data_IF_819691291742
#
_entry.id   IF_819691291742
#
_cell.length_a   1.000
_cell.length_b   1.000
_cell.length_c   1.000
_cell.angle_alpha   90.00
_cell.angle_beta   90.00
_cell.angle_gamma   90.00
#
_symmetry.space_group_name_H-M   'P 1'
#
loop_
_entity.id
_entity.type
_entity.pdbx_description
1 polymer ?
#
# COMPACT_ATOMS: atom_id res chain seq x y z
N UNK A 1 17.30 9.76 -17.05
CA UNK A 1 16.24 8.81 -17.27
C UNK A 1 16.11 8.85 -15.40
N UNK A 2 15.00 8.66 -14.90
CA UNK A 2 15.06 8.36 -13.12
C UNK A 2 14.25 7.03 -13.57
N UNK A 3 15.07 6.10 -12.61
CA UNK A 3 14.94 4.50 -12.63
C UNK A 3 13.74 4.44 -11.59
N UNK A 4 12.43 4.33 -12.22
CA UNK A 4 11.02 4.20 -11.21
C UNK A 4 11.46 2.44 -11.68
N UNK A 5 10.94 2.05 -10.10
CA UNK A 5 10.34 0.47 -10.01
C UNK A 5 9.50 0.29 -9.03
N UNK A 6 8.86 -1.00 -9.35
CA UNK A 6 7.54 -1.34 -8.33
C UNK A 6 8.10 -3.10 -7.87
N UNK A 7 8.51 -2.99 -6.46
CA UNK A 7 8.69 -3.89 -5.65
C UNK A 7 8.22 -4.42 -4.39
N UNK A 8 8.43 -6.07 -4.31
CA UNK A 8 7.97 -6.01 -2.98
C UNK A 8 8.32 -4.73 -1.67
N UNK A 9 7.11 -4.57 -0.35
CA UNK A 9 7.92 -4.03 0.66
C UNK A 9 8.63 -4.97 1.49
N UNK A 10 9.74 -4.37 1.98
CA UNK A 10 10.67 -5.49 2.84
C UNK A 10 10.00 -4.52 4.51
N UNK A 11 10.39 -5.11 5.33
CA UNK A 11 10.75 -4.16 6.69
C UNK A 11 11.58 -2.98 6.76
N UNK A 12 12.25 -2.59 6.26
CA UNK A 12 12.99 -1.28 5.68
C UNK A 12 12.34 -0.34 5.56
N UNK A 13 11.18 -0.74 4.74
CA UNK A 13 10.47 0.49 3.89
C UNK A 13 9.20 0.97 5.06
N UNK A 14 8.94 0.29 6.20
CA UNK A 14 7.92 1.12 7.01
C UNK A 14 8.07 2.12 6.79
N UNK A 15 8.99 2.81 7.71
CA UNK A 15 8.68 4.24 7.76
C UNK A 15 8.69 4.79 6.37
N UNK A 16 8.76 4.73 5.46
CA UNK A 16 9.09 5.49 4.29
C UNK A 16 7.11 5.41 3.96
N UNK A 17 7.19 4.20 3.84
CA UNK A 17 5.29 3.72 3.54
C UNK A 17 4.59 4.61 4.54
N UNK A 18 5.05 4.48 5.70
CA UNK A 18 4.16 5.14 7.14
C UNK A 18 3.90 6.52 6.09
N UNK A 19 5.11 7.55 5.76
CA UNK A 19 5.24 8.69 5.17
C UNK A 19 4.42 9.09 4.26
N UNK A 20 4.50 7.69 3.52
CA UNK A 20 3.61 8.15 2.27
C UNK A 20 2.27 8.03 2.14
N UNK A 21 1.82 7.37 2.70
CA UNK A 21 0.45 7.33 3.39
C UNK A 21 0.15 8.46 4.39
N UNK A 22 0.47 8.89 5.06
CA UNK A 22 0.72 9.63 5.77
C UNK A 22 0.51 11.14 5.12
N UNK A 23 0.94 11.49 3.56
CA UNK A 23 0.92 12.44 2.74
C UNK A 23 0.14 12.55 2.16
N UNK A 24 -0.31 10.96 1.82
CA UNK A 24 -1.16 11.17 0.66
C UNK A 24 -2.22 11.16 1.13
N UNK A 25 -2.83 10.93 2.33
CA UNK A 25 -4.04 11.40 3.12
C UNK A 25 -4.22 12.21 3.95
N UNK A 26 -3.36 13.02 4.68
CA UNK A 26 -3.02 14.00 5.20
C UNK A 26 -3.81 13.95 6.54
N UNK A 27 -3.72 12.46 7.04
CA UNK A 27 -3.72 11.75 7.88
C UNK A 27 -2.77 10.58 8.73
N UNK A 28 -2.92 10.46 10.17
CA UNK A 28 -2.28 9.30 10.55
C UNK A 28 -2.96 7.51 10.35
N UNK A 29 -4.36 7.57 10.06
CA UNK A 29 -5.38 6.72 9.82
C UNK A 29 -5.05 5.60 9.50
N UNK A 30 -4.51 5.73 7.92
CA UNK A 30 -4.21 4.79 6.94
C UNK A 30 -3.09 4.34 7.21
N UNK A 31 -2.46 4.82 7.69
CA UNK A 31 -0.43 4.66 8.16
C UNK A 31 -0.52 3.37 9.42
N UNK A 32 -1.53 3.67 10.06
CA UNK A 32 -1.92 3.05 11.23
C UNK A 32 -3.08 1.50 11.00
N UNK A 33 -3.46 1.83 9.78
CA UNK A 33 -3.81 0.38 9.26
C UNK A 33 -3.31 -0.25 8.97
N UNK A 34 -2.20 0.19 8.26
CA UNK A 34 -1.20 -0.71 7.12
C UNK A 34 -0.66 -0.97 8.34
N UNK A 35 0.59 -0.50 9.28
CA UNK A 35 1.04 -1.14 10.27
C UNK A 35 0.24 -2.52 11.04
N UNK A 36 -1.66 -2.09 11.68
CA UNK A 36 -2.54 -3.18 12.05
C UNK A 36 -2.66 -4.55 11.50
N UNK A 37 -2.38 -3.99 9.83
CA UNK A 37 -2.79 -5.42 8.92
C UNK A 37 -1.66 -5.93 8.65
N UNK A 38 -0.18 -5.26 9.01
CA UNK A 38 0.99 -6.03 8.35
C UNK A 38 1.21 -6.83 9.74
N UNK A 39 1.13 -6.07 10.84
CA UNK A 39 1.15 -7.08 11.88
C UNK A 39 0.21 -8.18 12.39
N UNK A 40 -0.61 -7.50 11.76
CA UNK A 40 -2.01 -9.04 11.91
C UNK A 40 -1.43 -10.22 11.52
N UNK A 41 -0.84 -10.22 10.13
CA UNK A 41 -0.60 -11.26 9.02
C UNK A 41 -1.77 -11.13 8.35
N UNK A 42 -2.36 -9.89 7.81
CA UNK A 42 -3.77 -10.25 7.32
C UNK A 42 -3.18 -9.31 5.82
N UNK A 43 -2.24 -8.76 5.58
CA UNK A 43 -1.36 -8.62 4.31
C UNK A 43 -0.84 -9.74 3.21
N UNK A 44 -1.88 -9.79 2.63
CA UNK A 44 -1.35 -10.72 1.54
C UNK A 44 -0.07 -10.48 0.28
N UNK A 45 -0.61 -9.14 -0.13
CA UNK A 45 0.24 -8.60 -1.28
C UNK A 45 0.51 -7.13 -0.44
N UNK A 46 1.91 -6.73 -0.74
CA UNK A 46 2.07 -5.25 -0.64
C UNK A 46 3.45 -4.99 -1.38
N UNK A 47 3.23 -3.68 -1.97
CA UNK A 47 4.05 -3.27 -2.94
C UNK A 47 4.76 -1.63 -2.37
N UNK A 48 5.83 -1.80 -3.11
CA UNK A 48 6.35 0.12 -2.99
C UNK A 48 6.40 0.61 -4.82
N UNK A 49 6.10 1.33 -4.93
CA UNK A 49 6.78 2.17 -5.94
C UNK A 49 8.53 3.14 -5.10
N UNK A 50 9.13 2.65 -6.12
CA UNK A 50 10.44 3.34 -5.82
C UNK A 50 11.12 4.71 -6.74
N UNK A 51 11.38 5.62 -6.97
CA UNK A 51 11.81 6.71 -7.55
C UNK A 51 13.56 7.04 -6.81
N UNK A 52 14.69 6.30 -7.51
CA UNK A 52 15.92 7.32 -6.77
C UNK A 52 15.96 6.31 -5.95
N UNK A 53 15.77 5.42 -5.47
CA UNK A 53 15.75 5.21 -4.06
C UNK A 53 15.37 5.51 -2.77
N UNK A 54 13.88 6.41 -3.28
CA UNK A 54 12.81 6.68 -2.60
C UNK A 54 11.98 5.86 -2.86
N UNK A 55 10.36 5.36 -1.84
CA UNK A 55 9.43 4.98 -1.43
C UNK A 55 8.69 6.25 -2.22
N UNK A 56 8.17 6.55 -2.98
CA UNK A 56 7.03 7.50 -3.33
C UNK A 56 5.20 6.69 -3.72
N UNK A 57 5.45 5.79 -3.43
CA UNK A 57 3.96 5.21 -3.40
C UNK A 57 3.58 3.60 -2.91
N UNK A 58 2.58 3.53 -2.36
CA UNK A 58 2.64 1.92 -1.30
C UNK A 58 1.22 1.54 -1.98
N UNK A 59 0.89 0.02 -1.95
CA UNK A 59 0.21 -0.43 -2.33
C UNK A 59 -0.33 -1.64 -1.35
N UNK A 60 -1.53 -1.90 -0.63
CA UNK A 60 -1.48 -2.85 0.26
C UNK A 60 -3.06 -3.62 -0.27
N UNK A 61 -2.90 -4.94 -0.20
CA UNK A 61 -3.94 -6.18 -0.23
C UNK A 61 -4.22 -7.18 0.92
N UNK A 62 -5.08 -7.02 1.40
CA UNK A 62 -5.43 -7.64 2.72
C UNK A 62 -6.56 -8.41 2.47
N UNK A 63 -6.41 -9.71 3.15
CA UNK A 63 -6.95 -11.00 2.96
C UNK A 63 -8.13 -10.64 3.50
N UNK A 64 -9.48 -10.74 2.41
CA UNK A 64 -11.37 -10.58 3.09
C UNK A 64 -11.65 -12.05 2.72
N UNK A 65 -12.94 -12.39 2.79
CA UNK A 65 -14.08 -13.39 2.81
C UNK A 65 -15.19 -12.48 2.46
N UNK A 66 -15.72 -12.85 1.24
CA UNK A 66 -17.19 -12.32 0.64
C UNK A 66 -18.08 -13.67 0.80
N UNK A 67 -19.13 -13.05 1.54
CA UNK A 67 -20.63 -13.87 1.64
C UNK A 67 -21.33 -13.52 0.62
N UNK A 68 -21.88 -14.48 -0.27
CA UNK A 68 -22.88 -14.32 -1.23
C UNK A 68 -23.75 -15.69 -1.23
N UNK A 69 -25.24 -15.40 -1.59
CA UNK A 69 -25.79 -16.84 -1.89
C UNK A 69 -25.49 -17.93 -1.05
N UNK A 70 -24.97 -17.84 0.14
CA UNK A 70 -25.15 -18.57 1.67
C UNK A 70 -23.47 -19.58 0.66
N UNK A 71 -23.00 -19.22 0.28
CA UNK A 71 -21.72 -19.56 -0.01
C UNK A 71 -20.18 -18.28 0.44
N UNK A 72 -19.08 -18.99 0.80
CA UNK A 72 -18.04 -17.91 1.57
C UNK A 72 -16.86 -18.60 0.66
N UNK A 73 -16.05 -17.58 0.04
CA UNK A 73 -14.80 -17.38 -1.28
C UNK A 73 -13.59 -16.69 -0.46
N UNK A 74 -12.51 -16.90 -0.94
CA UNK A 74 -11.08 -15.90 -0.57
C UNK A 74 -11.63 -14.83 -1.34
N UNK A 75 -10.94 -13.75 -1.21
CA UNK A 75 -10.62 -12.51 -2.07
C UNK A 75 -9.67 -11.62 -1.33
N UNK A 76 -9.53 -10.81 -2.03
CA UNK A 76 -8.20 -9.02 -1.49
C UNK A 76 -8.88 -7.67 -1.39
N UNK A 77 -8.70 -7.28 -0.50
CA UNK A 77 -9.17 -6.02 -0.52
C UNK A 77 -8.07 -5.04 -0.32
N UNK A 78 -8.39 -4.22 -1.87
CA UNK A 78 -6.74 -3.17 -2.52
C UNK A 78 -7.38 -2.06 -1.60
N UNK A 79 -6.67 -1.68 -0.01
CA UNK A 79 -6.50 -0.22 0.24
C UNK A 79 -5.13 -0.95 1.48
N UNK A 80 -5.00 0.45 2.13
CA UNK A 80 -4.67 1.75 1.00
C UNK A 80 -3.85 1.58 -0.05
N UNK A 81 -4.18 2.93 -1.37
CA UNK A 81 -3.24 2.94 -2.73
C UNK A 81 -2.61 3.97 -2.22
N UNK A 82 -1.81 4.60 -1.80
CA UNK A 82 -1.33 5.86 -2.20
C UNK A 82 0.13 6.23 -2.54
N UNK A 83 0.17 7.27 -2.78
CA UNK A 83 1.22 7.82 -3.58
C UNK A 83 1.91 9.77 -3.73
N UNK A 84 2.66 9.64 -3.14
CA UNK A 84 3.47 11.10 -2.61
C UNK A 84 2.85 11.90 -3.19
N UNK A 85 2.14 13.25 -2.91
CA UNK A 85 1.20 14.27 -3.71
C UNK A 85 2.29 14.64 -4.86
N UNK A 86 3.71 15.09 -4.83
CA UNK A 86 4.19 15.56 -5.91
C UNK A 86 4.31 14.39 -6.96
N UNK A 87 3.74 13.38 -7.11
CA UNK A 87 4.16 12.28 -8.35
C UNK A 87 2.80 12.09 -8.36
N UNK A 88 1.38 12.45 -7.98
CA UNK A 88 0.38 12.64 -8.73
C UNK A 88 0.11 12.94 -10.55
N UNK A 89 -0.81 12.22 -10.79
CA UNK A 89 -0.91 12.27 -11.76
C UNK A 89 0.44 11.64 -13.32
N UNK A 90 1.26 11.07 -12.55
CA UNK A 90 2.16 10.57 -13.15
C UNK A 90 1.82 8.84 -13.74
N UNK A 91 1.02 8.28 -13.37
CA UNK A 91 1.02 7.08 -13.56
C UNK A 91 1.03 6.00 -12.86
N UNK A 92 1.83 6.79 -11.52
CA UNK A 92 2.42 5.54 -10.58
C UNK A 92 0.97 4.64 -9.93
N UNK A 93 -0.29 5.19 -9.41
CA UNK A 93 -1.25 4.71 -8.57
C UNK A 93 -2.66 4.13 -10.05
N UNK A 94 -2.09 3.66 -11.08
CA UNK A 94 -2.53 3.52 -12.35
C UNK A 94 -3.48 2.55 -12.51
#
# INVERSE_FOLDING_TARGET
MSMMSIRAATPRDREAIRLVEEHAFGQQAEAGLVDALVTGGDAVVELVAEEDGQVVGHILFSRLYVQSGGKRFAAVALAPLAVEPPFHGTGIGG
#
